data_IF_424868054352
#
_entry.id   IF_424868054352
#
_cell.length_a   1.000
_cell.length_b   1.000
_cell.length_c   1.000
_cell.angle_alpha   90.00
_cell.angle_beta   90.00
_cell.angle_gamma   90.00
#
_symmetry.space_group_name_H-M   'P 1'
#
loop_
_entity.id
_entity.type
_entity.pdbx_description
1 polymer ?
#
# COMPACT_ATOMS: atom_id res chain seq x y z
N UNK A 1 13.34 73.88 -3.50
CA UNK A 1 13.93 73.02 -3.53
C UNK A 1 12.46 72.62 -2.18
N UNK A 2 11.72 72.07 -2.62
CA UNK A 2 10.98 71.49 -2.04
C UNK A 2 11.07 70.17 -1.27
N UNK A 3 11.09 70.51 0.07
CA UNK A 3 11.72 69.02 1.22
C UNK A 3 10.42 68.30 0.77
N UNK A 4 10.64 66.91 0.09
CA UNK A 4 9.32 65.95 -0.20
C UNK A 4 9.86 64.94 1.42
N UNK A 5 8.65 65.44 2.32
CA UNK A 5 8.52 64.72 3.53
C UNK A 5 8.00 63.16 3.44
N UNK A 6 8.29 62.51 3.32
CA UNK A 6 8.13 61.22 3.09
C UNK A 6 7.24 61.05 4.53
N UNK A 7 6.23 60.68 5.09
CA UNK A 7 5.79 59.89 6.03
C UNK A 7 5.56 58.35 5.73
N UNK A 8 5.85 57.50 6.63
CA UNK A 8 5.76 56.06 6.98
C UNK A 8 4.97 55.78 8.18
N UNK A 9 3.98 55.18 7.69
CA UNK A 9 2.92 54.52 8.82
C UNK A 9 3.01 53.55 9.01
N UNK A 10 2.11 52.83 10.04
CA UNK A 10 2.19 51.41 10.39
C UNK A 10 0.80 51.14 11.18
N UNK A 11 0.28 49.95 10.97
CA UNK A 11 -0.96 49.72 11.45
C UNK A 11 -1.27 48.20 11.82
N UNK A 12 -2.17 47.55 12.27
CA UNK A 12 -2.43 46.25 12.29
C UNK A 12 -3.71 46.17 11.11
N UNK A 13 -4.12 44.67 11.09
CA UNK A 13 -5.38 44.68 10.56
C UNK A 13 -5.78 43.46 11.13
N UNK A 14 -7.22 42.93 11.15
CA UNK A 14 -7.55 41.91 11.73
C UNK A 14 -9.14 41.45 11.54
N UNK A 15 -9.35 39.95 11.00
CA UNK A 15 -11.20 39.95 11.00
C UNK A 15 -11.03 38.06 11.13
N UNK A 16 -12.34 38.23 9.85
CA UNK A 16 -12.71 36.32 10.85
C UNK A 16 -13.01 36.10 8.97
N UNK A 17 -12.32 35.09 8.69
CA UNK A 17 -12.92 33.69 8.09
C UNK A 17 -13.76 32.86 7.76
N UNK A 18 -15.66 32.77 7.32
CA UNK A 18 -16.13 31.70 7.18
C UNK A 18 -16.38 31.07 6.53
N UNK A 19 -16.92 29.59 6.90
CA UNK A 19 -17.75 28.56 6.14
C UNK A 19 -18.98 29.62 5.58
N UNK A 20 -19.57 29.62 4.01
CA UNK A 20 -20.51 29.67 3.57
C UNK A 20 -21.88 29.49 4.13
N UNK A 21 -21.39 27.73 4.51
CA UNK A 21 -22.88 27.26 4.66
C UNK A 21 -22.99 26.54 6.29
N UNK A 22 -21.54 26.83 7.20
CA UNK A 22 -22.12 26.02 8.35
C UNK A 22 -22.05 27.61 9.40
N UNK A 23 -20.94 28.72 8.84
CA UNK A 23 -20.88 29.84 9.77
C UNK A 23 -19.54 29.12 10.91
N UNK A 24 -18.97 28.37 10.73
CA UNK A 24 -17.84 27.83 10.87
C UNK A 24 -16.50 28.42 10.76
N UNK A 25 -15.58 28.74 11.58
CA UNK A 25 -14.27 29.20 11.15
C UNK A 25 -13.33 28.78 10.05
N UNK A 26 -12.56 29.44 9.77
CA UNK A 26 -12.14 28.55 8.14
C UNK A 26 -10.54 28.77 9.04
N UNK A 27 -10.02 27.31 9.71
CA UNK A 27 -8.66 27.52 9.98
C UNK A 27 -7.71 27.44 8.97
N UNK A 28 -6.36 27.69 9.24
CA UNK A 28 -4.98 27.57 8.45
C UNK A 28 -5.08 28.69 6.74
N UNK A 29 -6.50 29.41 6.63
CA UNK A 29 -6.53 30.14 5.35
C UNK A 29 -5.06 31.45 5.87
N UNK A 30 -4.43 31.08 4.55
CA UNK A 30 -3.55 32.14 4.25
C UNK A 30 -3.41 33.30 3.53
N UNK A 31 -3.39 34.31 4.64
CA UNK A 31 -4.24 36.03 4.32
C UNK A 31 -2.97 36.74 3.92
N UNK A 32 -3.03 37.17 2.41
CA UNK A 32 -2.12 38.13 2.28
C UNK A 32 -2.25 39.54 1.86
N UNK A 33 -1.46 40.56 2.60
CA UNK A 33 -2.22 41.92 2.40
C UNK A 33 -1.12 42.48 1.13
N UNK A 34 -2.09 43.24 0.42
CA UNK A 34 -1.29 44.43 -0.45
C UNK A 34 -2.01 45.51 -0.30
N UNK A 35 -0.60 46.99 -0.19
CA UNK A 35 -1.14 48.13 -0.41
C UNK A 35 -0.87 48.63 -2.25
N UNK A 36 -1.01 47.26 -3.14
CA UNK A 36 -1.14 48.01 -4.37
C UNK A 36 -2.27 46.72 -5.11
N UNK A 37 -3.35 47.82 -5.07
CA UNK A 37 -4.19 46.67 -6.11
C UNK A 37 -4.17 45.48 -6.79
N UNK A 38 -3.06 46.70 -8.25
CA UNK A 38 -2.66 45.75 -9.11
C UNK A 38 -1.89 44.89 -8.85
N UNK A 39 -1.24 44.91 -8.25
CA UNK A 39 -0.12 44.14 -8.10
C UNK A 39 -0.88 42.63 -7.46
N UNK A 40 -1.86 42.51 -6.67
CA UNK A 40 -3.09 41.73 -6.05
C UNK A 40 -3.67 41.05 -7.27
N UNK A 41 -4.24 42.16 -7.82
CA UNK A 41 -4.85 41.42 -9.07
C UNK A 41 -3.97 40.72 -9.85
N UNK A 42 -2.78 40.73 -9.92
CA UNK A 42 -1.73 40.43 -11.17
C UNK A 42 -1.96 38.58 -10.74
N UNK A 43 -1.39 38.85 -9.04
CA UNK A 43 -1.53 37.68 -8.27
C UNK A 43 -2.19 37.24 -8.67
N UNK A 44 -3.47 37.47 -8.45
CA UNK A 44 -4.67 36.26 -8.65
C UNK A 44 -5.23 36.28 -10.38
N UNK A 45 -4.69 36.93 -11.03
CA UNK A 45 -4.66 36.20 -12.36
C UNK A 45 -3.71 35.46 -12.51
N UNK A 46 -2.61 35.26 -11.66
CA UNK A 46 -1.87 34.25 -12.24
C UNK A 46 -1.64 32.59 -11.42
N UNK A 47 -2.58 32.71 -10.64
CA UNK A 47 -3.19 31.76 -10.39
C UNK A 47 -4.15 30.63 -11.13
N UNK A 48 -3.63 29.55 -11.05
CA UNK A 48 -3.82 28.36 -12.13
C UNK A 48 -4.55 27.45 -11.74
N UNK A 49 -4.82 27.20 -10.21
CA UNK A 49 -5.07 26.30 -9.24
C UNK A 49 -3.60 25.61 -8.77
N UNK A 50 -3.99 24.56 -7.35
CA UNK A 50 -3.03 23.99 -6.87
C UNK A 50 -2.60 24.80 -5.54
N UNK A 51 -1.70 24.89 -5.01
CA UNK A 51 -0.78 25.57 -3.79
C UNK A 51 -0.65 27.32 -4.61
N UNK A 52 -1.53 28.13 -3.73
CA UNK A 52 -1.17 29.50 -3.94
C UNK A 52 0.12 29.73 -3.56
N UNK A 53 1.34 30.18 -3.76
CA UNK A 53 2.82 30.85 -3.17
C UNK A 53 3.49 31.93 -3.86
N UNK A 54 2.57 33.68 -3.53
CA UNK A 54 2.95 34.36 -4.50
C UNK A 54 4.55 34.44 -4.52
N UNK A 55 5.10 34.41 -5.67
CA UNK A 55 6.64 34.31 -6.12
C UNK A 55 7.66 35.41 -5.61
N UNK A 56 6.74 36.59 -5.46
CA UNK A 56 7.99 37.43 -5.02
C UNK A 56 7.61 38.25 -3.62
N UNK A 57 8.36 38.08 -2.82
CA UNK A 57 8.32 39.06 -1.42
C UNK A 57 8.01 40.39 -1.83
N UNK A 58 8.66 41.11 -2.61
CA UNK A 58 8.05 42.49 -3.18
C UNK A 58 6.75 42.46 -3.77
N UNK A 59 5.87 41.48 -3.74
CA UNK A 59 4.01 41.77 -4.13
C UNK A 59 3.00 41.83 -2.76
N UNK A 60 3.05 41.46 -1.98
CA UNK A 60 2.24 41.70 -0.61
C UNK A 60 3.19 42.39 0.32
N UNK A 61 2.72 42.98 1.06
CA UNK A 61 3.43 43.47 2.03
C UNK A 61 3.21 42.99 3.61
N UNK A 62 2.52 42.04 3.43
CA UNK A 62 2.30 41.09 5.31
C UNK A 62 1.54 39.99 4.61
N UNK A 63 1.50 38.70 5.61
CA UNK A 63 0.96 37.36 5.22
C UNK A 63 0.11 36.69 6.36
N UNK A 64 -0.19 36.20 7.09
CA UNK A 64 -0.78 35.55 8.06
C UNK A 64 -1.43 34.25 7.83
N UNK A 65 -2.18 33.93 8.49
CA UNK A 65 -3.14 32.45 8.53
C UNK A 65 -3.93 32.38 9.36
N UNK A 66 -5.27 32.24 9.39
CA UNK A 66 -6.23 32.18 10.25
C UNK A 66 -6.46 31.06 10.87
N UNK A 67 -6.32 31.31 12.38
CA UNK A 67 -6.75 30.45 13.35
C UNK A 67 -8.09 29.57 13.62
N UNK A 68 -8.11 28.14 14.02
CA UNK A 68 -9.26 27.47 14.30
C UNK A 68 -10.64 28.24 14.54
N UNK A 69 -10.90 29.29 14.82
CA UNK A 69 -12.09 29.71 14.69
C UNK A 69 -12.39 30.87 13.80
N UNK A 70 -11.35 31.04 12.73
CA UNK A 70 -11.53 31.70 11.35
C UNK A 70 -10.66 32.67 11.48
N UNK A 71 -10.70 33.32 12.95
CA UNK A 71 -10.00 34.83 13.26
C UNK A 71 -8.66 34.79 12.44
N UNK A 72 -7.75 36.36 12.36
CA UNK A 72 -6.74 36.35 12.27
C UNK A 72 -6.24 38.03 12.34
N UNK A 73 -5.19 37.70 12.60
CA UNK A 73 -4.50 39.11 12.64
C UNK A 73 -2.83 39.59 11.90
N UNK A 74 -3.27 40.47 11.05
CA UNK A 74 -1.70 41.11 10.42
C UNK A 74 -1.27 42.15 11.51
N UNK A 75 -0.47 41.65 12.19
CA UNK A 75 0.27 42.37 13.37
C UNK A 75 0.91 43.66 12.51
N UNK A 76 1.65 43.83 11.25
CA UNK A 76 2.13 45.27 10.88
C UNK A 76 2.10 44.92 9.22
N UNK A 77 1.40 45.88 9.04
CA UNK A 77 1.61 46.80 8.06
C UNK A 77 2.06 48.37 7.53
N UNK A 78 3.17 48.12 6.88
CA UNK A 78 3.41 49.09 6.28
C UNK A 78 3.63 50.08 5.36
N UNK A 79 3.33 51.31 5.01
CA UNK A 79 3.21 51.99 4.09
C UNK A 79 4.12 53.55 3.88
N UNK A 80 4.38 53.97 2.90
CA UNK A 80 4.64 55.51 2.98
C UNK A 80 3.80 56.12 2.25
N UNK A 81 3.66 57.34 2.30
CA UNK A 81 2.58 58.49 1.54
C UNK A 81 3.91 59.65 1.86
N UNK A 82 3.86 60.16 0.34
CA UNK A 82 4.87 61.60 0.30
C UNK A 82 3.76 62.93 0.47
N UNK A 83 2.07 62.63 0.75
CA UNK A 83 1.24 63.54 0.98
C UNK A 83 0.19 63.34 1.95
N UNK A 84 0.60 62.96 3.38
CA UNK A 84 -0.30 62.45 4.23
C UNK A 84 -1.68 63.40 4.16
N UNK A 85 -2.81 63.19 4.54
CA UNK A 85 -3.91 63.95 4.88
C UNK A 85 -3.86 64.69 5.98
N UNK A 86 -3.91 63.76 7.19
CA UNK A 86 -3.54 63.89 9.12
C UNK A 86 -2.27 64.19 9.06
N UNK A 87 -1.36 64.50 8.70
CA UNK A 87 0.13 63.87 9.35
C UNK A 87 0.58 63.02 9.78
N UNK A 88 2.04 62.79 10.29
CA UNK A 88 2.02 61.52 10.55
C UNK A 88 1.46 60.09 11.20
N UNK A 89 0.23 60.90 11.67
CA UNK A 89 -1.16 59.92 12.62
C UNK A 89 -2.14 60.16 12.15
N UNK A 90 -2.98 58.92 11.56
CA UNK A 90 -4.79 59.29 11.07
C UNK A 90 -4.69 58.65 9.69
N UNK A 91 -3.35 58.64 9.19
CA UNK A 91 -3.70 58.57 7.51
C UNK A 91 -4.43 57.02 7.54
N UNK A 92 -4.99 57.72 5.82
CA UNK A 92 -5.84 56.05 5.65
C UNK A 92 -5.78 55.57 4.80
N UNK A 93 -5.10 54.22 4.34
CA UNK A 93 -4.64 53.40 3.45
C UNK A 93 -5.84 52.16 2.96
N UNK A 94 -6.10 52.17 1.79
CA UNK A 94 -6.80 50.76 1.23
C UNK A 94 -5.83 49.46 1.21
N UNK A 95 -6.32 48.82 1.63
CA UNK A 95 -5.69 47.52 1.53
C UNK A 95 -6.52 46.50 0.85
N UNK A 96 -5.69 46.19 0.05
CA UNK A 96 -6.78 44.55 -1.22
C UNK A 96 -5.82 43.34 -0.52
N UNK A 97 -6.68 42.40 -0.55
CA UNK A 97 -6.08 41.15 0.50
C UNK A 97 -6.79 39.97 -0.68
N UNK A 98 -5.85 38.91 -0.94
CA UNK A 98 -6.20 37.45 -0.54
C UNK A 98 -6.39 36.51 0.05
N UNK A 99 -7.05 35.44 -0.10
CA UNK A 99 -7.12 34.36 0.86
C UNK A 99 -7.04 33.21 -0.19
N UNK A 100 -6.26 32.07 0.53
CA UNK A 100 -6.01 30.72 -0.17
C UNK A 100 -6.03 30.13 0.73
N UNK A 101 -6.78 28.72 1.10
CA UNK A 101 -7.45 27.77 1.78
C UNK A 101 -7.44 26.59 0.28
N UNK A 102 -6.67 25.33 0.59
CA UNK A 102 -6.71 23.74 -0.65
C UNK A 102 -8.10 23.24 -0.69
N UNK A 103 -9.24 23.51 0.37
CA UNK A 103 -10.55 23.24 0.22
C UNK A 103 -11.61 24.39 -0.28
N UNK A 104 -11.40 26.09 -0.22
CA UNK A 104 -11.71 27.14 -0.31
C UNK A 104 -11.22 27.83 -1.88
N UNK A 105 -10.09 27.23 -2.68
CA UNK A 105 -9.39 27.84 -3.44
C UNK A 105 -8.60 29.71 -2.83
N UNK A 106 -8.43 30.40 -3.95
CA UNK A 106 -8.22 31.40 -3.81
C UNK A 106 -9.28 32.41 -4.21
N UNK A 107 -9.23 33.69 -3.09
CA UNK A 107 -10.31 34.44 -3.12
C UNK A 107 -9.65 35.90 -3.07
N UNK A 108 -10.08 36.93 -3.76
CA UNK A 108 -10.18 38.03 -3.46
C UNK A 108 -11.01 39.01 -1.81
N UNK A 109 -10.84 39.74 -1.18
CA UNK A 109 -11.67 40.53 -0.37
C UNK A 109 -12.82 41.05 -1.10
N UNK A 110 -13.89 41.26 -0.30
CA UNK A 110 -15.21 41.28 -1.44
C UNK A 110 -15.55 43.03 -1.14
N UNK A 111 -15.29 43.68 0.25
CA UNK A 111 -15.21 45.10 0.31
C UNK A 111 -13.94 44.95 0.53
N UNK A 112 -14.06 47.02 -0.16
CA UNK A 112 -12.46 47.68 0.26
C UNK A 112 -12.37 47.39 1.91
N UNK A 113 -11.35 47.40 1.98
CA UNK A 113 -10.56 47.48 3.54
C UNK A 113 -9.64 48.80 3.79
N UNK A 114 -10.23 49.45 4.49
CA UNK A 114 -9.48 50.81 4.48
C UNK A 114 -8.93 50.59 5.95
N UNK A 115 -7.75 50.81 6.08
CA UNK A 115 -6.68 50.64 7.31
C UNK A 115 -6.72 52.10 8.26
N UNK A 116 -6.23 52.53 9.50
CA UNK A 116 -6.12 53.74 10.21
C UNK A 116 -4.42 53.73 10.33
N UNK A 117 -3.62 54.72 10.48
CA UNK A 117 -2.36 54.39 11.06
C UNK A 117 -2.60 54.90 12.55
N UNK A 118 -1.76 54.04 13.58
CA UNK A 118 -1.56 54.33 14.69
C UNK A 118 -2.99 53.97 15.21
N UNK A 119 -3.64 52.68 14.83
CA UNK A 119 -5.02 52.57 15.31
C UNK A 119 -5.12 51.00 15.28
N UNK A 120 -6.04 50.47 16.01
CA UNK A 120 -6.46 48.93 16.12
C UNK A 120 -8.09 48.87 14.96
N UNK A 121 -7.06 48.01 13.61
CA UNK A 121 -8.09 48.10 13.27
C UNK A 121 -8.51 45.95 13.14
N UNK A 122 -8.71 45.25 14.24
CA UNK A 122 -8.91 44.27 14.60
C UNK A 122 -10.34 43.38 14.16
N UNK A 123 -10.93 43.93 13.60
CA UNK A 123 -12.29 43.79 12.99
C UNK A 123 -12.73 44.30 11.29
N UNK A 124 -12.12 44.45 10.45
CA UNK A 124 -12.19 44.73 9.31
C UNK A 124 -12.60 44.35 8.27
N UNK A 125 -12.61 42.64 8.49
CA UNK A 125 -12.46 42.09 8.07
C UNK A 125 -13.41 41.36 8.21
N UNK A 126 -14.88 40.42 7.37
CA UNK A 126 -15.41 39.47 8.15
C UNK A 126 -15.46 39.08 6.18
N UNK A 127 -14.99 37.70 6.05
CA UNK A 127 -15.42 37.23 4.84
C UNK A 127 -15.91 35.74 4.86
N UNK A 128 -17.24 35.29 3.91
CA UNK A 128 -17.04 33.91 3.60
C UNK A 128 -17.16 33.12 2.36
N UNK A 129 -16.67 32.26 2.57
CA UNK A 129 -16.19 31.21 1.22
C UNK A 129 -17.27 30.13 1.22
N UNK A 130 -17.24 29.57 0.29
CA UNK A 130 -17.40 28.11 -0.16
C UNK A 130 -16.86 27.19 -0.67
N UNK A 131 -16.90 26.15 -0.28
CA UNK A 131 -15.79 24.93 -0.28
C UNK A 131 -15.90 25.06 -2.07
N UNK A 132 -14.65 24.77 -2.83
CA UNK A 132 -14.66 24.25 -3.78
C UNK A 132 -14.12 22.65 -3.85
N UNK A 133 -13.37 22.00 -2.81
CA UNK A 133 -12.97 20.42 -2.72
C UNK A 133 -13.46 20.23 -1.20
N UNK A 134 -13.70 19.04 -1.34
CA UNK A 134 -14.42 17.82 -0.50
C UNK A 134 -13.10 16.53 -0.26
N UNK A 135 -12.80 16.61 0.97
CA UNK A 135 -12.27 15.21 1.68
C UNK A 135 -12.79 14.23 1.85
N UNK A 136 -12.74 13.19 0.99
CA UNK A 136 -13.17 12.05 1.98
C UNK A 136 -12.17 10.85 2.46
N UNK A 137 -12.15 10.13 3.65
CA UNK A 137 -11.52 9.40 3.76
C UNK A 137 -11.81 7.89 3.28
N UNK A 138 -10.31 7.40 2.53
CA UNK A 138 -10.85 5.81 1.78
C UNK A 138 -9.82 4.92 3.12
N UNK A 139 -10.74 3.57 3.68
CA UNK A 139 -10.12 2.80 3.92
C UNK A 139 -9.57 1.95 3.20
N UNK A 140 -8.64 1.82 3.12
CA UNK A 140 -7.74 0.56 2.11
C UNK A 140 -7.30 -0.55 2.86
N UNK A 141 -8.01 -1.70 2.02
CA UNK A 141 -7.15 -3.20 2.93
C UNK A 141 -6.47 -3.90 1.58
N UNK A 142 -5.55 -4.35 2.61
CA UNK A 142 -4.17 -4.80 1.92
C UNK A 142 -4.07 -6.39 2.07
N UNK A 143 -4.57 -7.50 1.28
CA UNK A 143 -5.18 -8.92 1.23
C UNK A 143 -4.34 -9.77 0.40
N UNK A 144 -3.88 -10.79 1.21
CA UNK A 144 -3.15 -11.78 0.56
C UNK A 144 -4.34 -13.03 -0.64
N UNK A 145 -3.98 -13.08 -2.14
CA UNK A 145 -5.55 -13.18 -2.96
C UNK A 145 -5.30 -15.07 -2.74
N UNK A 146 -4.29 -15.56 -1.72
CA UNK A 146 -4.59 -16.97 -1.92
C UNK A 146 -5.40 -17.55 -0.64
N UNK A 147 -5.01 -16.52 0.45
CA UNK A 147 -5.74 -17.12 2.18
C UNK A 147 -6.54 -15.91 2.01
N UNK A 148 -7.22 -14.98 1.62
CA UNK A 148 -7.92 -13.77 2.35
C UNK A 148 -7.37 -12.66 3.33
N UNK A 149 -6.48 -13.28 3.51
CA UNK A 149 -5.96 -12.78 5.28
C UNK A 149 -5.50 -11.45 4.61
N UNK A 150 -5.63 -10.36 6.01
CA UNK A 150 -4.51 -8.89 5.75
C UNK A 150 -3.04 -9.36 5.94
N UNK A 151 -2.18 -9.10 4.99
CA UNK A 151 -0.73 -8.84 4.86
C UNK A 151 -0.17 -7.61 5.67
N UNK A 152 0.88 -8.73 6.83
CA UNK A 152 0.86 -7.62 7.98
C UNK A 152 2.74 -7.05 7.68
N UNK A 153 2.75 -6.93 5.95
CA UNK A 153 3.98 -6.03 5.50
C UNK A 153 3.50 -4.81 4.94
N UNK A 154 4.27 -3.76 5.15
CA UNK A 154 3.88 -2.20 4.74
C UNK A 154 3.64 -1.75 3.16
N UNK A 155 3.27 -1.58 2.67
CA UNK A 155 3.24 -1.28 1.25
C UNK A 155 3.30 0.42 0.98
N UNK A 156 3.91 0.79 -0.56
CA UNK A 156 3.36 1.99 -0.82
C UNK A 156 2.06 2.04 -1.52
N UNK A 157 1.20 2.39 -0.87
CA UNK A 157 -0.31 2.61 -1.94
C UNK A 157 -0.42 4.06 -2.57
N UNK A 158 -0.63 4.30 -3.70
CA UNK A 158 -0.62 5.00 -4.61
C UNK A 158 -1.97 5.38 -5.24
N UNK A 159 -2.88 6.48 -4.81
CA UNK A 159 -4.34 6.32 -5.08
C UNK A 159 -4.13 7.21 -6.44
N UNK A 160 -4.59 7.70 -7.28
CA UNK A 160 -4.74 8.58 -8.22
C UNK A 160 -6.60 9.01 -8.41
N UNK A 161 -6.41 10.45 -8.30
CA UNK A 161 -7.99 10.29 -8.12
C UNK A 161 -8.10 11.64 -8.83
N UNK A 162 -9.23 11.28 -9.92
CA UNK A 162 -9.71 12.08 -11.32
C UNK A 162 -10.38 13.47 -10.37
N UNK A 163 -9.77 14.74 -11.05
CA UNK A 163 -10.31 16.16 -10.64
C UNK A 163 -11.43 16.61 -11.52
N UNK A 164 -11.74 16.00 -12.75
CA UNK A 164 -12.65 16.08 -13.36
C UNK A 164 -13.29 14.76 -14.22
N UNK A 165 -13.93 14.66 -14.98
CA UNK A 165 -14.64 12.92 -15.98
C UNK A 165 -13.39 12.77 -16.63
N UNK A 166 -12.75 11.97 -16.69
CA UNK A 166 -11.74 11.56 -17.89
C UNK A 166 -10.23 12.15 -17.56
N UNK A 167 -10.34 12.50 -16.52
CA UNK A 167 -8.89 13.82 -16.22
C UNK A 167 -7.86 12.92 -16.12
N UNK A 168 -6.99 13.74 -17.49
CA UNK A 168 -5.35 12.86 -17.89
C UNK A 168 -4.38 13.15 -17.05
N UNK A 169 -4.90 13.98 -15.87
CA UNK A 169 -3.68 13.99 -15.03
C UNK A 169 -4.27 14.25 -13.82
N UNK A 170 -4.46 13.24 -13.14
CA UNK A 170 -5.03 12.63 -11.47
C UNK A 170 -4.51 13.09 -10.52
N UNK A 171 -4.84 14.23 -9.54
CA UNK A 171 -4.20 14.23 -8.09
C UNK A 171 -3.83 13.06 -7.65
N UNK A 172 -2.72 12.90 -7.12
CA UNK A 172 -1.70 11.70 -6.41
C UNK A 172 -1.86 11.94 -5.00
N UNK A 173 -2.15 10.92 -4.10
CA UNK A 173 -1.92 10.32 -3.09
C UNK A 173 -1.57 9.19 -2.55
N UNK A 174 -0.38 9.62 -1.32
CA UNK A 174 0.34 8.30 -1.49
C UNK A 174 0.06 8.22 0.22
N UNK A 175 0.30 6.72 0.45
CA UNK A 175 0.25 6.46 1.74
C UNK A 175 1.00 5.38 2.36
N UNK A 176 2.13 5.34 3.40
CA UNK A 176 2.01 3.72 3.75
C UNK A 176 0.89 2.93 4.90
N UNK A 177 0.67 1.47 3.98
CA UNK A 177 -0.35 0.88 4.43
C UNK A 177 0.41 -0.59 5.02
N UNK A 178 0.22 -1.23 6.66
CA UNK A 178 0.00 -2.57 6.56
C UNK A 178 -1.17 -3.05 7.08
N UNK A 179 -1.82 -3.90 6.45
CA UNK A 179 -2.70 -4.68 6.91
C UNK A 179 -4.15 -3.75 6.31
N UNK A 180 -4.47 -2.69 6.79
CA UNK A 180 -5.20 -2.08 6.81
C UNK A 180 -4.95 -0.91 7.17
N UNK A 181 -5.37 0.54 6.15
CA UNK A 181 -5.02 2.26 6.33
C UNK A 181 -6.37 2.95 5.71
N UNK A 182 -5.82 4.23 6.46
CA UNK A 182 -6.67 5.28 5.58
C UNK A 182 -5.98 6.48 5.29
N UNK A 183 -6.68 6.65 3.99
CA UNK A 183 -6.09 8.11 3.35
C UNK A 183 -7.20 8.52 2.92
N UNK A 184 -6.88 10.02 3.06
CA UNK A 184 -7.65 11.11 2.83
C UNK A 184 -7.68 11.18 1.24
N UNK A 185 -8.35 11.61 0.85
CA UNK A 185 -8.59 11.93 -0.86
C UNK A 185 -9.40 13.15 -0.59
N UNK A 186 -8.94 14.52 -1.65
CA UNK A 186 -9.80 15.58 -1.42
C UNK A 186 -9.71 15.96 -3.49
N UNK A 187 -10.95 16.09 -3.62
CA UNK A 187 -11.62 16.32 -5.27
C UNK A 187 -12.82 17.33 -5.27
N UNK A 188 -13.09 17.91 -6.51
CA UNK A 188 -13.38 19.25 -6.36
C UNK A 188 -15.51 18.91 -5.97
N UNK A 189 -15.82 20.09 -5.22
CA UNK A 189 -17.50 19.52 -4.77
C UNK A 189 -18.31 18.94 -5.54
N UNK A 190 -18.14 19.84 -6.83
CA UNK A 190 -18.82 19.72 -8.38
C UNK A 190 -19.27 18.38 -8.85
N UNK A 191 -17.84 17.26 -8.26
CA UNK A 191 -18.01 15.94 -8.71
C UNK A 191 -19.11 15.41 -7.57
N UNK A 192 -20.43 15.13 -7.73
CA UNK A 192 -21.02 13.90 -6.63
C UNK A 192 -20.05 12.51 -6.10
N UNK A 193 -19.69 12.33 -7.11
CA UNK A 193 -18.89 10.97 -6.40
C UNK A 193 -17.40 11.13 -7.70
N UNK A 194 -16.50 10.44 -7.44
CA UNK A 194 -15.07 10.95 -8.33
C UNK A 194 -14.89 9.16 -8.42
N UNK A 195 -14.11 8.82 -9.48
CA UNK A 195 -13.10 7.72 -9.74
C UNK A 195 -11.52 7.79 -8.63
N UNK A 196 -11.23 6.63 -8.04
CA UNK A 196 -10.21 6.45 -7.64
C UNK A 196 -8.90 5.67 -8.52
N UNK A 197 -8.33 5.69 -8.88
CA UNK A 197 -7.57 4.17 -9.00
C UNK A 197 -6.12 3.73 -8.28
N UNK A 198 -6.05 2.37 -8.00
CA UNK A 198 -5.30 2.17 -6.88
C UNK A 198 -4.47 1.20 -6.76
N UNK A 199 -3.17 1.44 -6.85
CA UNK A 199 -1.87 0.75 -6.38
C UNK A 199 -1.42 0.41 -5.55
N UNK A 200 -1.13 -0.47 -5.11
CA UNK A 200 -0.05 -1.21 -3.91
C UNK A 200 1.38 -1.58 -4.24
N UNK A 201 2.17 -1.12 -4.04
CA UNK A 201 3.50 -1.93 -4.11
C UNK A 201 5.00 -1.36 -3.22
N UNK A 202 5.75 -2.55 -3.03
CA UNK A 202 6.80 -2.55 -1.94
C UNK A 202 7.73 -3.00 -3.12
N UNK A 203 9.32 -2.03 -2.67
CA UNK A 203 10.04 -2.07 -3.58
C UNK A 203 10.91 -3.69 -2.96
N UNK A 204 11.47 -3.98 -3.88
CA UNK A 204 12.36 -5.27 -3.75
C UNK A 204 11.83 -6.58 -3.23
N UNK A 205 10.09 -6.48 -3.38
CA UNK A 205 9.37 -7.61 -2.97
C UNK A 205 8.78 -8.29 -4.18
N UNK A 206 8.47 -9.97 -3.39
CA UNK A 206 8.01 -11.14 -4.66
C UNK A 206 6.65 -10.67 -4.52
N UNK A 207 5.98 -9.81 -3.65
CA UNK A 207 4.60 -9.31 -4.03
C UNK A 207 4.07 -8.51 -5.38
N UNK A 208 3.12 -9.01 -5.69
CA UNK A 208 2.42 -8.69 -7.07
C UNK A 208 0.90 -8.06 -7.06
N UNK A 209 0.48 -6.93 -7.55
CA UNK A 209 -0.80 -7.22 -7.51
C UNK A 209 -1.52 -7.62 -7.75
N UNK A 210 -2.68 -8.03 -8.06
CA UNK A 210 -3.68 -9.11 -8.43
C UNK A 210 -5.45 -8.81 -8.27
N UNK A 211 -6.04 -9.28 -9.46
CA UNK A 211 -7.61 -9.08 -8.47
C UNK A 211 -7.85 -10.35 -7.58
N UNK A 212 -8.92 -10.27 -7.16
CA UNK A 212 -9.37 -11.32 -6.47
C UNK A 212 -9.28 -12.88 -7.04
N UNK A 213 -9.63 -13.14 -8.25
CA UNK A 213 -8.41 -14.42 -8.45
C UNK A 213 -7.70 -14.92 -8.99
N UNK A 214 -6.46 -13.39 -8.64
CA UNK A 214 -5.40 -13.69 -8.93
C UNK A 214 -4.44 -13.45 -10.27
N UNK A 215 -5.24 -12.71 -11.15
CA UNK A 215 -4.59 -12.77 -12.96
C UNK A 215 -4.07 -11.08 -12.01
N UNK A 216 -3.04 -11.18 -12.48
CA UNK A 216 -1.91 -10.00 -12.34
C UNK A 216 -2.63 -8.29 -12.66
N UNK A 217 -2.43 -7.38 -12.18
CA UNK A 217 -3.31 -6.05 -12.58
C UNK A 217 -1.97 -5.47 -13.20
N UNK A 218 -1.97 -5.32 -14.22
CA UNK A 218 -1.20 -4.42 -15.03
C UNK A 218 -0.97 -2.56 -14.21
N UNK A 219 0.19 -2.61 -14.56
CA UNK A 219 0.30 -1.23 -13.49
C UNK A 219 -0.05 0.01 -14.13
N UNK A 220 -0.17 -0.03 -15.55
CA UNK A 220 -0.95 1.03 -16.44
C UNK A 220 -2.10 0.80 -16.04
N UNK A 221 -3.18 -0.17 -15.80
CA UNK A 221 -4.65 -0.08 -15.86
C UNK A 221 -5.46 -0.84 -14.47
N UNK A 222 -4.48 0.07 -13.64
CA UNK A 222 -4.92 -0.05 -12.06
C UNK A 222 -6.65 -0.18 -11.85
N UNK A 223 -7.05 -1.29 -10.88
CA UNK A 223 -8.50 -1.18 -10.21
C UNK A 223 -9.05 0.21 -10.24
N UNK A 224 -10.46 0.85 -10.57
CA UNK A 224 -10.62 2.21 -10.35
C UNK A 224 -12.42 1.64 -9.45
N UNK A 225 -12.26 2.60 -8.35
CA UNK A 225 -13.34 2.69 -7.17
C UNK A 225 -13.94 3.72 -7.63
N UNK A 226 -15.34 3.83 -7.61
CA UNK A 226 -15.86 5.11 -7.28
C UNK A 226 -16.11 5.52 -5.66
N UNK A 227 -15.62 6.94 -5.17
CA UNK A 227 -16.15 7.35 -4.21
C UNK A 227 -16.51 8.21 -3.85
N UNK A 228 -17.58 8.50 -3.07
CA UNK A 228 -18.34 9.14 -2.88
C UNK A 228 -18.81 9.41 -1.02
N UNK A 229 -19.39 10.43 -0.70
CA UNK A 229 -19.53 11.03 0.40
C UNK A 229 -18.67 10.59 1.60
N UNK A 230 -18.97 10.09 2.34
CA UNK A 230 -18.69 10.41 4.02
C UNK A 230 -17.49 9.33 4.54
N UNK A 231 -17.55 8.36 3.91
CA UNK A 231 -16.33 6.91 3.96
C UNK A 231 -16.64 6.66 2.68
N UNK A 232 -15.28 5.44 2.04
CA UNK A 232 -15.01 4.79 1.20
C UNK A 232 -14.51 3.41 1.51
N UNK A 233 -14.28 2.22 0.82
CA UNK A 233 -13.74 1.06 1.62
C UNK A 233 -13.21 0.65 0.28
N UNK A 234 -11.85 0.18 -0.07
CA UNK A 234 -11.44 -0.19 -1.31
C UNK A 234 -10.29 -1.91 -0.66
N UNK A 235 -10.61 -2.77 -1.16
CA UNK A 235 -9.60 -3.88 -1.28
C UNK A 235 -8.69 -4.02 -2.40
N UNK A 236 -7.35 -4.10 -2.12
CA UNK A 236 -6.15 -4.68 -2.75
C UNK A 236 -5.75 -6.00 -2.47
N UNK A 237 -5.35 -6.67 -3.43
CA UNK A 237 -5.23 -8.05 -3.52
C UNK A 237 -3.80 -8.37 -4.07
N UNK A 238 -3.07 -8.80 -3.49
CA UNK A 238 -1.56 -8.98 -4.10
C UNK A 238 -1.40 -10.41 -3.31
N UNK A 239 -0.25 -11.31 -4.65
CA UNK A 239 0.24 -12.73 -4.25
C UNK A 239 1.52 -12.61 -4.46
N UNK A 240 2.36 -13.79 -3.97
CA UNK A 240 3.87 -14.05 -4.13
C UNK A 240 4.07 -14.59 -5.56
N UNK A 241 5.59 -13.97 -6.13
CA UNK A 241 6.28 -15.20 -6.96
C UNK A 241 7.08 -15.69 -6.25
N UNK A 242 7.32 -15.62 -5.00
CA UNK A 242 8.42 -16.24 -4.58
C UNK A 242 7.59 -17.33 -3.18
N UNK A 243 7.31 -18.98 -3.38
CA UNK A 243 7.22 -19.63 -2.42
C UNK A 243 7.88 -20.68 -1.59
N UNK A 244 7.86 -20.71 -0.16
CA UNK A 244 8.09 -21.75 0.28
C UNK A 244 7.52 -23.48 0.24
N UNK A 245 8.86 -24.21 0.25
CA UNK A 245 7.86 -25.64 0.31
C UNK A 245 7.26 -25.70 1.64
N UNK A 246 5.94 -26.25 1.16
CA UNK A 246 5.51 -26.95 2.65
C UNK A 246 6.35 -27.74 3.43
N UNK A 247 6.48 -28.28 4.94
CA UNK A 247 6.87 -29.41 5.60
C UNK A 247 6.40 -30.27 4.97
N UNK A 248 6.88 -31.85 4.37
CA UNK A 248 6.62 -32.37 3.75
C UNK A 248 6.98 -33.80 4.99
N UNK A 249 5.96 -34.35 5.21
CA UNK A 249 6.04 -35.96 6.31
C UNK A 249 5.33 -36.82 5.85
N UNK A 250 5.82 -38.19 5.99
CA UNK A 250 5.20 -39.43 5.59
C UNK A 250 5.21 -40.50 6.49
N UNK A 251 5.10 -41.50 5.90
CA UNK A 251 5.79 -43.31 6.35
C UNK A 251 6.05 -43.70 5.26
N UNK A 252 7.65 -44.34 5.29
CA UNK A 252 7.72 -45.29 4.02
C UNK A 252 7.36 -46.75 4.84
N UNK A 253 6.71 -47.58 3.81
CA UNK A 253 6.33 -48.95 4.29
C UNK A 253 6.71 -49.73 2.61
N UNK A 254 8.04 -50.36 3.06
CA UNK A 254 8.13 -50.96 1.77
C UNK A 254 8.21 -51.93 1.94
N UNK A 255 7.52 -52.86 2.86
CA UNK A 255 6.97 -54.57 3.03
C UNK A 255 6.27 -54.78 3.83
N UNK A 256 5.04 -55.27 4.03
CA UNK A 256 3.94 -55.74 4.66
C UNK A 256 4.22 -55.99 6.37
N UNK A 257 3.93 -55.12 7.78
CA UNK A 257 4.49 -55.37 8.73
C UNK A 257 3.55 -55.59 9.70
N UNK A 258 3.68 -56.81 10.33
CA UNK A 258 2.79 -56.60 11.62
C UNK A 258 2.78 -55.96 12.72
N UNK A 259 3.56 -54.90 13.04
CA UNK A 259 3.46 -54.08 14.22
C UNK A 259 4.43 -54.65 15.10
N UNK A 260 4.75 -56.01 14.84
CA UNK A 260 5.76 -56.34 15.96
C UNK A 260 7.25 -56.38 15.78
N UNK A 261 7.62 -55.58 14.65
CA UNK A 261 8.77 -55.07 14.78
C UNK A 261 9.85 -54.30 15.72
N UNK A 262 10.88 -54.72 15.69
CA UNK A 262 12.05 -54.16 16.61
C UNK A 262 12.90 -53.34 15.68
N UNK A 263 13.25 -53.88 14.52
CA UNK A 263 13.84 -52.99 13.50
C UNK A 263 13.52 -53.29 12.18
N UNK A 264 13.63 -52.16 11.39
CA UNK A 264 12.31 -52.07 9.94
C UNK A 264 13.55 -52.10 9.23
N UNK A 265 13.61 -52.70 7.84
CA UNK A 265 14.78 -51.92 6.79
C UNK A 265 13.84 -50.89 6.64
N UNK A 266 12.68 -50.28 6.60
CA UNK A 266 12.32 -48.55 6.16
C UNK A 266 12.88 -47.95 7.14
N UNK A 267 13.80 -48.28 8.32
CA UNK A 267 14.50 -46.98 8.64
C UNK A 267 15.87 -46.50 8.71
N UNK A 268 16.20 -45.86 8.49
CA UNK A 268 17.42 -45.19 7.85
C UNK A 268 17.36 -45.26 5.95
N UNK A 269 16.41 -45.38 5.83
CA UNK A 269 16.00 -45.18 4.08
C UNK A 269 16.73 -43.59 3.86
N UNK A 270 17.04 -43.26 2.63
CA UNK A 270 17.17 -42.11 2.22
C UNK A 270 16.23 -41.63 1.86
N UNK A 271 15.34 -40.42 1.42
CA UNK A 271 14.32 -39.87 1.04
C UNK A 271 14.66 -38.26 0.12
N UNK A 272 14.92 -38.18 -1.26
CA UNK A 272 15.16 -36.85 -1.51
C UNK A 272 13.88 -36.57 -2.20
N UNK A 273 13.99 -35.23 -2.26
CA UNK A 273 13.23 -34.68 -3.57
C UNK A 273 13.73 -34.32 -4.96
N UNK A 274 12.66 -34.19 -5.78
CA UNK A 274 13.60 -34.08 -6.90
C UNK A 274 12.05 -33.78 -7.62
N UNK A 275 12.33 -33.61 -9.28
CA UNK A 275 11.27 -32.92 -10.38
C UNK A 275 12.08 -33.47 -11.59
N UNK A 276 10.83 -33.76 -12.64
CA UNK A 276 11.11 -34.03 -14.00
C UNK A 276 12.16 -33.13 -15.15
N UNK A 277 12.80 -33.02 -15.41
CA UNK A 277 13.46 -32.34 -16.44
C UNK A 277 12.91 -32.25 -17.40
N UNK A 278 13.29 -30.82 -18.63
CA UNK A 278 12.12 -31.38 -20.04
C UNK A 278 12.18 -32.69 -21.12
N UNK A 279 13.11 -33.55 -20.51
CA UNK A 279 13.37 -34.74 -21.27
C UNK A 279 12.67 -35.72 -20.26
N UNK A 280 12.36 -35.65 -19.52
CA UNK A 280 11.20 -36.59 -18.77
C UNK A 280 12.00 -37.20 -17.02
N UNK A 281 13.55 -37.12 -17.74
CA UNK A 281 14.19 -37.24 -16.38
C UNK A 281 13.87 -37.00 -15.26
N UNK A 282 14.30 -37.98 -14.17
CA UNK A 282 14.07 -37.53 -12.65
C UNK A 282 15.08 -36.96 -12.50
N UNK A 283 15.49 -35.41 -11.77
CA UNK A 283 16.41 -35.09 -11.39
C UNK A 283 16.22 -34.38 -9.77
N UNK A 284 17.53 -35.04 -9.07
CA UNK A 284 17.25 -34.57 -7.15
C UNK A 284 17.53 -33.46 -7.13
N UNK A 285 16.98 -32.40 -5.97
CA UNK A 285 17.50 -31.01 -5.75
C UNK A 285 18.26 -31.38 -4.68
N UNK A 286 19.67 -30.38 -5.07
CA UNK A 286 20.84 -30.38 -4.73
C UNK A 286 20.26 -29.41 -3.68
N UNK A 287 19.71 -29.07 -2.65
CA UNK A 287 19.34 -28.58 -1.03
C UNK A 287 19.38 -29.67 -0.03
N UNK A 288 20.33 -29.04 1.21
CA UNK A 288 19.87 -29.49 2.11
C UNK A 288 18.12 -30.12 3.03
N UNK A 289 17.48 -29.05 2.47
CA UNK A 289 16.46 -29.44 2.85
C UNK A 289 15.59 -30.46 1.81
N UNK A 290 15.89 -30.79 0.50
CA UNK A 290 15.58 -31.28 -0.53
C UNK A 290 15.91 -33.09 -0.35
N UNK A 291 16.75 -33.38 1.00
CA UNK A 291 16.77 -34.99 1.33
C UNK A 291 16.48 -35.18 3.59
N UNK A 292 16.48 -36.17 3.36
CA UNK A 292 15.80 -36.59 5.43
C UNK A 292 16.02 -38.09 5.21
N UNK A 293 16.15 -38.89 6.35
CA UNK A 293 16.44 -40.14 6.37
C UNK A 293 15.02 -40.47 7.61
N UNK A 294 14.52 -41.71 6.55
CA UNK A 294 13.92 -42.26 8.02
C UNK A 294 13.88 -42.70 9.10
N UNK A 295 13.32 -42.72 10.22
CA UNK A 295 13.68 -43.14 11.91
C UNK A 295 12.25 -43.62 12.06
N UNK A 296 12.12 -44.65 13.22
CA UNK A 296 11.40 -45.00 13.73
C UNK A 296 11.13 -43.98 15.24
N UNK A 297 9.92 -43.99 15.35
CA UNK A 297 9.43 -43.32 16.62
C UNK A 297 8.10 -43.95 17.36
N UNK A 298 8.59 -43.76 19.14
CA UNK A 298 7.51 -44.93 19.64
C UNK A 298 8.52 -44.66 21.02
N UNK A 299 7.72 -44.94 22.26
CA UNK A 299 8.19 -45.04 23.46
C UNK A 299 8.55 -46.54 23.98
N UNK A 300 8.52 -47.37 23.04
CA UNK A 300 8.68 -48.55 23.02
C UNK A 300 8.21 -49.41 24.80
N UNK A 301 7.49 -48.79 25.91
CA UNK A 301 7.13 -48.94 27.13
C UNK A 301 5.32 -49.28 26.93
N UNK A 302 4.83 -50.32 27.58
CA UNK A 302 3.91 -50.90 27.64
C UNK A 302 3.02 -51.02 26.62
N UNK A 303 3.25 -51.86 25.36
CA UNK A 303 2.97 -52.62 24.29
C UNK A 303 2.06 -51.08 23.56
N UNK A 304 2.94 -50.11 23.38
CA UNK A 304 3.22 -49.50 22.63
C UNK A 304 3.61 -49.80 20.98
N UNK A 305 2.81 -49.44 20.00
CA UNK A 305 3.29 -49.73 18.48
C UNK A 305 4.52 -48.98 18.14
N UNK A 306 5.50 -49.76 17.68
CA UNK A 306 6.53 -48.58 17.48
C UNK A 306 6.65 -48.39 15.80
N UNK A 307 6.49 -47.19 15.05
CA UNK A 307 6.36 -46.86 13.71
C UNK A 307 7.83 -46.83 13.08
N UNK A 308 7.90 -47.23 12.48
CA UNK A 308 9.39 -47.13 11.54
C UNK A 308 9.20 -46.47 9.79
N UNK A 309 9.89 -46.21 9.67
CA UNK A 309 10.00 -45.62 8.17
C UNK A 309 9.45 -44.15 8.33
N UNK A 310 9.26 -43.27 9.41
CA UNK A 310 8.80 -42.24 9.54
C UNK A 310 9.96 -41.03 8.74
N UNK A 311 9.39 -40.08 8.00
CA UNK A 311 10.19 -38.36 7.75
C UNK A 311 9.53 -37.57 8.19
N UNK A 312 10.21 -36.23 8.52
CA UNK A 312 9.62 -35.03 8.57
C UNK A 312 10.48 -34.04 8.10
N UNK A 313 10.14 -32.76 7.56
CA UNK A 313 10.60 -31.04 7.31
C UNK A 313 11.61 -31.75 6.57
N UNK A 314 10.82 -32.30 5.28
CA UNK A 314 11.18 -32.56 3.71
C UNK A 314 10.86 -31.17 3.15
N UNK A 315 11.18 -30.52 2.36
CA UNK A 315 11.29 -29.14 2.07
C UNK A 315 11.97 -27.89 2.65
N UNK A 316 12.40 -28.08 4.05
CA UNK A 316 12.58 -27.37 4.59
C UNK A 316 13.57 -26.16 3.99
N UNK A 317 13.33 -24.55 4.06
CA UNK A 317 14.18 -23.52 3.81
C UNK A 317 14.38 -23.57 2.09
N UNK A 318 13.54 -24.22 1.65
CA UNK A 318 13.95 -24.66 -0.01
C UNK A 318 12.63 -23.63 -0.51
N UNK A 319 12.75 -23.21 -1.65
CA UNK A 319 11.78 -22.24 -2.38
C UNK A 319 11.86 -22.17 -3.93
N UNK A 320 10.41 -21.67 -4.69
CA UNK A 320 10.37 -21.81 -5.74
C UNK A 320 10.11 -20.44 -6.00
N UNK A 321 10.24 -19.69 -7.41
CA UNK A 321 10.02 -18.90 -7.88
C UNK A 321 9.18 -19.15 -9.16
N UNK A 322 8.00 -18.78 -9.27
CA UNK A 322 6.87 -18.68 -10.45
C UNK A 322 6.28 -16.89 -10.29
N UNK A 323 6.15 -15.89 -11.00
CA UNK A 323 5.78 -15.23 -11.39
C UNK A 323 4.70 -15.01 -12.81
N UNK A 324 4.20 -16.13 -13.56
CA UNK A 324 3.47 -16.52 -14.36
C UNK A 324 2.40 -17.28 -14.40
N UNK A 325 2.19 -17.72 -13.27
CA UNK A 325 1.19 -18.59 -13.09
C UNK A 325 -0.20 -17.71 -12.62
N UNK A 326 -1.26 -18.56 -12.87
CA UNK A 326 -2.75 -17.84 -13.16
C UNK A 326 -3.65 -18.40 -12.07
N UNK A 327 -3.58 -17.65 -11.24
CA UNK A 327 -4.49 -17.92 -10.43
C UNK A 327 -3.95 -17.41 -8.70
N UNK A 328 -4.90 -17.39 -7.41
CA UNK A 328 -4.35 -17.08 -6.12
C UNK A 328 -3.05 -17.29 -5.47
N UNK A 329 -2.62 -18.95 -6.09
CA UNK A 329 -1.90 -19.68 -5.60
C UNK A 329 -0.62 -20.74 -6.59
N UNK A 330 0.58 -20.52 -7.00
CA UNK A 330 0.75 -21.36 -7.46
C UNK A 330 1.04 -23.09 -6.95
N UNK A 331 0.65 -24.02 -8.31
CA UNK A 331 1.05 -25.52 -7.94
C UNK A 331 2.40 -25.60 -8.62
N UNK A 332 3.08 -26.68 -7.99
CA UNK A 332 4.25 -27.30 -8.44
C UNK A 332 4.43 -28.82 -8.39
N UNK A 333 4.44 -29.38 -9.09
CA UNK A 333 4.88 -31.18 -9.07
C UNK A 333 5.86 -31.40 -8.94
N UNK A 334 6.12 -32.25 -7.91
CA UNK A 334 7.54 -32.92 -7.26
C UNK A 334 7.74 -34.37 -7.20
N UNK A 335 8.67 -34.71 -7.36
CA UNK A 335 8.87 -36.12 -6.97
C UNK A 335 9.72 -36.68 -5.87
N UNK A 336 9.14 -37.65 -4.62
CA UNK A 336 9.94 -38.01 -3.68
C UNK A 336 10.14 -39.29 -3.83
N UNK A 337 11.97 -39.65 -3.76
CA UNK A 337 12.71 -40.67 -4.08
C UNK A 337 12.98 -41.37 -2.93
N UNK A 338 12.90 -42.17 -3.24
CA UNK A 338 13.27 -43.71 -2.12
C UNK A 338 14.26 -44.51 -2.41
N UNK A 339 15.51 -44.09 -1.62
CA UNK A 339 16.90 -45.22 -1.72
C UNK A 339 16.60 -46.03 -1.06
N UNK A 340 16.33 -47.11 -1.69
CA UNK A 340 15.68 -48.45 -1.45
C UNK A 340 16.88 -49.09 -0.82
N UNK A 341 18.12 -49.28 -1.41
CA UNK A 341 19.20 -50.01 -1.22
C UNK A 341 20.57 -49.21 -0.44
N UNK A 342 20.46 -47.95 0.41
CA UNK A 342 20.95 -47.21 1.14
C UNK A 342 22.23 -46.82 0.32
N UNK A 343 22.65 -46.70 -1.10
CA UNK A 343 23.34 -46.62 -1.76
C UNK A 343 24.03 -44.94 -1.66
N UNK A 344 22.91 -44.34 -1.29
CA UNK A 344 22.96 -42.68 -1.30
C UNK A 344 22.81 -42.29 -2.81
N UNK A 345 22.95 -42.85 -3.66
CA UNK A 345 22.73 -42.78 -5.76
C UNK A 345 21.44 -43.38 -6.03
N UNK A 346 20.69 -42.17 -7.14
CA UNK A 346 19.43 -42.65 -7.69
C UNK A 346 20.08 -44.02 -8.37
N UNK A 347 19.44 -44.95 -8.20
CA UNK A 347 19.88 -46.68 -8.98
C UNK A 347 18.47 -47.33 -9.36
N UNK A 348 19.08 -48.15 -10.27
CA UNK A 348 17.74 -49.10 -10.57
C UNK A 348 17.15 -49.91 -9.41
N UNK A 349 15.72 -49.51 -9.38
CA UNK A 349 15.57 -50.35 -8.06
C UNK A 349 14.84 -49.14 -6.98
N UNK A 350 15.16 -48.26 -7.09
CA UNK A 350 14.34 -47.24 -6.01
C UNK A 350 13.52 -46.83 -7.12
N UNK A 351 12.61 -46.26 -6.12
CA UNK A 351 10.84 -46.14 -6.52
C UNK A 351 10.62 -44.46 -5.98
N UNK A 352 9.49 -43.92 -6.77
CA UNK A 352 8.88 -42.41 -6.22
C UNK A 352 7.75 -42.63 -6.02
N UNK A 353 7.11 -41.41 -5.83
CA UNK A 353 5.76 -40.41 -5.28
C UNK A 353 5.79 -39.51 -6.13
N UNK A 354 4.78 -38.99 -6.94
CA UNK A 354 4.62 -38.02 -7.81
C UNK A 354 3.47 -37.52 -7.16
N UNK A 355 3.75 -36.40 -6.49
CA UNK A 355 2.58 -35.29 -5.81
C UNK A 355 2.89 -33.57 -6.28
N UNK A 356 1.83 -32.81 -6.18
CA UNK A 356 1.49 -31.53 -6.23
C UNK A 356 1.65 -30.78 -4.72
N UNK A 357 2.80 -29.65 -4.63
CA UNK A 357 2.72 -28.55 -3.75
C UNK A 357 2.23 -27.38 -4.04
N UNK A 358 1.34 -26.71 -3.30
CA UNK A 358 1.15 -25.67 -3.48
C UNK A 358 1.76 -24.11 -2.63
N UNK A 359 1.41 -23.17 -3.43
CA UNK A 359 2.49 -21.45 -2.80
C UNK A 359 1.92 -21.57 -1.35
N UNK A 360 1.10 -21.57 -1.00
CA UNK A 360 0.50 -21.28 0.26
C UNK A 360 0.29 -22.29 1.28
N UNK A 361 0.71 -23.53 0.82
CA UNK A 361 0.79 -24.61 2.10
C UNK A 361 1.91 -24.69 2.93
N UNK A 362 1.55 -24.31 4.11
CA UNK A 362 2.69 -24.73 4.98
C UNK A 362 3.12 -26.04 5.24
N UNK A 363 2.53 -26.82 5.75
CA UNK A 363 2.93 -28.64 5.66
C UNK A 363 1.88 -29.05 4.49
N UNK A 364 2.60 -30.40 4.28
CA UNK A 364 1.85 -31.52 3.86
C UNK A 364 1.82 -32.90 3.91
N UNK A 365 1.14 -33.66 4.82
CA UNK A 365 1.22 -35.29 5.13
C UNK A 365 0.82 -35.94 3.88
N UNK A 366 1.99 -36.70 3.68
CA UNK A 366 1.45 -37.63 2.59
C UNK A 366 0.90 -39.13 3.10
N UNK A 367 0.89 -38.93 4.60
CA UNK A 367 0.41 -40.21 5.26
C UNK A 367 1.70 -41.61 4.83
N UNK A 368 0.72 -42.77 4.77
CA UNK A 368 1.82 -44.10 4.71
C UNK A 368 1.29 -44.84 3.39
N UNK A 369 3.24 -44.55 2.63
CA UNK A 369 3.45 -44.62 1.29
C UNK A 369 4.04 -46.23 0.76
N UNK A 370 3.39 -47.05 0.36
CA UNK A 370 3.30 -48.50 0.12
C UNK A 370 3.92 -48.48 -1.42
N UNK A 371 5.31 -49.52 -1.69
CA UNK A 371 5.81 -49.50 -2.95
C UNK A 371 4.71 -50.83 -3.43
N UNK A 372 3.83 -51.72 -3.01
CA UNK A 372 3.46 -52.41 -3.83
C UNK A 372 1.67 -52.09 -4.63
N UNK A 373 0.63 -51.20 -3.84
CA UNK A 373 -0.60 -50.78 -4.51
C UNK A 373 -0.70 -49.31 -4.47
N UNK A 374 -0.80 -48.81 -5.25
CA UNK A 374 -1.18 -47.66 -5.65
C UNK A 374 -2.88 -47.55 -5.49
N UNK A 375 -3.55 -47.28 -4.01
CA UNK A 375 -5.21 -47.46 -4.45
C UNK A 375 -5.64 -46.94 -5.54
N UNK A 376 -6.33 -47.38 -6.70
CA UNK A 376 -6.51 -47.17 -7.45
C UNK A 376 -7.42 -45.43 -7.54
N UNK A 377 -8.57 -45.41 -6.31
CA UNK A 377 -9.25 -44.50 -5.83
C UNK A 377 -8.15 -43.18 -5.72
N UNK A 378 -6.81 -43.56 -4.73
CA UNK A 378 -5.85 -42.39 -4.35
C UNK A 378 -5.34 -41.49 -5.73
N UNK A 379 -5.90 -40.46 -5.71
CA UNK A 379 -5.84 -39.25 -7.14
C UNK A 379 -4.85 -38.65 -7.08
N UNK A 380 -4.32 -38.62 -5.91
CA UNK A 380 -3.24 -37.53 -5.43
C UNK A 380 -1.57 -38.06 -5.87
N UNK A 381 -1.27 -39.63 -5.37
CA UNK A 381 -0.07 -39.95 -5.75
C UNK A 381 -0.27 -41.29 -6.73
N UNK A 382 1.28 -40.98 -7.41
CA UNK A 382 1.22 -42.20 -8.67
C UNK A 382 2.82 -42.69 -8.20
N UNK A 383 2.52 -43.89 -7.83
CA UNK A 383 4.17 -44.83 -7.68
C UNK A 383 4.52 -45.05 -8.99
N UNK A 384 5.76 -45.43 -9.49
CA UNK A 384 6.30 -45.53 -10.51
C UNK A 384 8.03 -45.95 -10.02
N UNK A 385 8.12 -47.41 -10.68
CA UNK A 385 9.44 -48.48 -10.30
C UNK A 385 10.88 -47.23 -11.66
N UNK A 386 12.06 -47.03 -10.80
CA UNK A 386 12.59 -46.04 -11.26
C UNK A 386 13.78 -46.35 -12.68
N UNK A 387 13.19 -47.91 -12.70
CA UNK A 387 14.17 -48.88 -13.62
C UNK A 387 13.58 -48.30 -15.16
N UNK A 388 12.53 -47.46 -15.43
CA UNK A 388 12.41 -47.30 -16.80
C UNK A 388 12.69 -45.71 -17.03
N UNK A 389 13.71 -44.97 -15.99
CA UNK A 389 13.85 -43.52 -16.55
C UNK A 389 15.46 -43.22 -16.37
N UNK A 390 16.05 -44.28 -15.97
CA UNK A 390 17.62 -43.74 -16.36
C UNK A 390 18.15 -44.18 -17.53
#
# INVERSE_FOLDING_TARGET
MLASCSAVFKANLGGKVRDVESDAGIANMSIFAYTNTTQRDNDWESYTGGTFNPSNVAGYVARTTSDNDGSFVINKIIWESTLPEFGKTADYKEIALLFYHEDYGLHKNSNSVWITSDSTNVSMVDEKFGKINQTTNIRVYLRDAATDNLINESFDVILKVEQEPGDPEPKVERSTISGTGTVGVTYPVALDSTKVSATATLQNSTWMQCDKEGALIANNAPPSFTVSGNNSEITLYLKQSRHAYPLISGEIDSEDRDGSEIVSPDDGLTIWLGERNSDGKIVLFDKPGAQTMTRSEGTGANNSVIRHGLFTNLGANMIWEEDTYVGPFDTKEILLVVDIDKNRELSAGDYYYEFSIIGNQESKELGRLRSYEVDPNDNELKEVVAGDLL
#
